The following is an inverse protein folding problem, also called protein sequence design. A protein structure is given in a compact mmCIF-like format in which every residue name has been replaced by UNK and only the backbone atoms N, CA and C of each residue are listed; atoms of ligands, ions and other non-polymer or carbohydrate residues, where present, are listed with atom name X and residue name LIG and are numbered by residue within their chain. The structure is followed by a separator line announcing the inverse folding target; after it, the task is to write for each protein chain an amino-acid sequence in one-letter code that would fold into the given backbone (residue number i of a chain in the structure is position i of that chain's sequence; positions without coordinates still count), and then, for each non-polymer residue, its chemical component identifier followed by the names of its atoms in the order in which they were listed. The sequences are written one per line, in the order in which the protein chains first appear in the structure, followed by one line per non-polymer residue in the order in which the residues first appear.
data_IF_845476344843
#
_entry.id   IF_845476344843
#
_cell.length_a   1.000
_cell.length_b   1.000
_cell.length_c   1.000
_cell.angle_alpha   90.00
_cell.angle_beta   90.00
_cell.angle_gamma   90.00
#
_symmetry.space_group_name_H-M   'P 1'
#
loop_
_entity.id
_entity.type
_entity.pdbx_description
1 polymer ?
#
# COMPACT_ATOMS: atom_id res chain seq x y z
N UNK A 1 -16.33 -5.29 8.24
CA UNK A 1 -15.95 -5.97 7.08
C UNK A 1 -15.07 -5.21 6.28
N UNK A 2 -13.93 -5.22 5.69
CA UNK A 2 -12.90 -5.00 4.88
C UNK A 2 -13.56 -5.03 3.80
N UNK A 3 -13.87 -4.72 2.76
CA UNK A 3 -14.20 -4.74 1.43
C UNK A 3 -13.01 -4.80 0.78
N UNK A 4 -12.22 -5.71 0.25
CA UNK A 4 -11.23 -5.76 -0.33
C UNK A 4 -10.94 -4.91 -1.96
N UNK A 5 -10.18 -4.24 -2.49
CA UNK A 5 -10.18 -3.98 -4.08
C UNK A 5 -10.42 -5.05 -4.54
N UNK A 6 -11.19 -5.16 -5.95
CA UNK A 6 -11.10 -6.29 -6.70
C UNK A 6 -10.04 -6.60 -7.37
N UNK A 7 -9.19 -6.36 -7.49
CA UNK A 7 -7.94 -5.94 -8.46
C UNK A 7 -6.77 -6.53 -7.47
N UNK A 8 -6.94 -6.56 -5.60
CA UNK A 8 -5.75 -7.10 -4.61
C UNK A 8 -6.92 -8.55 -4.86
N UNK A 9 -8.01 -9.11 -5.09
CA UNK A 9 -8.34 -10.08 -4.52
C UNK A 9 -7.56 -11.33 -5.06
N UNK A 10 -7.73 -11.48 -6.17
CA UNK A 10 -6.77 -12.56 -6.63
C UNK A 10 -5.66 -12.56 -5.55
N UNK A 11 -4.60 -11.76 -5.90
CA UNK A 11 -3.27 -12.03 -4.87
C UNK A 11 -3.68 -12.27 -2.97
N UNK A 12 -4.74 -11.84 -2.95
CA UNK A 12 -5.28 -12.02 -1.84
C UNK A 12 -5.31 -13.41 -1.39
N UNK A 13 -6.36 -14.65 -2.51
CA UNK A 13 -6.85 -15.70 -2.25
C UNK A 13 -5.26 -16.47 -2.51
N UNK A 14 -4.70 -16.07 -3.25
CA UNK A 14 -3.27 -16.78 -3.22
C UNK A 14 -2.57 -16.87 -2.25
N UNK A 15 -2.08 -15.64 -1.41
CA UNK A 15 -1.76 -15.59 -0.49
C UNK A 15 -2.27 -16.59 0.67
N UNK A 16 -3.55 -16.49 0.76
CA UNK A 16 -4.86 -17.02 1.94
C UNK A 16 -4.33 -18.62 1.93
N UNK A 17 -4.59 -19.06 0.36
CA UNK A 17 -4.49 -20.09 -0.03
C UNK A 17 -3.66 -21.20 0.31
N UNK A 18 -2.28 -20.08 0.67
CA UNK A 18 -0.83 -20.62 0.92
C UNK A 18 -0.58 -21.02 2.25
N UNK A 19 -1.54 -19.90 3.19
CA UNK A 19 -1.34 -20.15 4.38
C UNK A 19 -2.66 -21.43 4.87
N UNK A 20 -3.68 -21.97 4.14
CA UNK A 20 -4.29 -23.02 4.56
C UNK A 20 -3.75 -24.40 4.37
N UNK A 21 -3.07 -24.38 3.57
CA UNK A 21 -2.25 -25.76 3.29
C UNK A 21 -0.77 -25.36 3.58
N UNK A 22 -0.85 -25.09 4.87
CA UNK A 22 0.35 -24.54 6.14
C UNK A 22 1.82 -24.71 4.95
N UNK A 23 1.48 -23.93 3.61
CA UNK A 23 2.82 -23.77 3.00
C UNK A 23 3.20 -22.40 2.79
N UNK A 24 2.85 -21.71 3.66
CA UNK A 24 2.55 -20.10 3.80
C UNK A 24 3.70 -19.25 4.53
N UNK A 25 4.49 -18.52 3.44
CA UNK A 25 6.06 -17.68 3.66
C UNK A 25 5.71 -17.54 5.20
N UNK A 26 6.73 -17.66 5.99
CA UNK A 26 6.71 -16.04 7.59
C UNK A 26 6.68 -14.92 7.41
N UNK A 27 7.51 -14.31 6.11
CA UNK A 27 7.74 -13.17 6.09
C UNK A 27 7.17 -12.61 4.59
N UNK A 28 6.27 -12.06 4.37
CA UNK A 28 5.70 -11.36 3.30
C UNK A 28 5.89 -9.86 3.06
N UNK A 29 6.48 -9.85 1.74
CA UNK A 29 6.81 -8.49 1.00
C UNK A 29 6.13 -8.43 -0.13
N UNK A 30 4.93 -6.98 0.65
CA UNK A 30 4.29 -6.43 -0.73
C UNK A 30 4.51 -5.14 -1.42
N UNK A 31 5.54 -5.48 -2.46
CA UNK A 31 5.69 -4.30 -3.28
C UNK A 31 4.63 -3.48 -4.02
N UNK A 32 4.40 -2.18 -4.04
CA UNK A 32 3.29 -1.98 -5.19
C UNK A 32 3.07 -0.28 -5.18
N UNK A 33 2.89 0.37 -6.69
CA UNK A 33 2.38 1.71 -6.60
C UNK A 33 1.62 1.84 -5.29
N UNK A 34 1.97 3.55 -5.08
CA UNK A 34 0.52 4.52 -4.25
C UNK A 34 -0.59 4.29 -5.04
N UNK A 35 -1.53 4.19 -4.28
CA UNK A 35 -3.20 4.17 -4.91
C UNK A 35 -3.24 3.01 -5.17
N UNK A 36 -2.76 1.93 -5.36
CA UNK A 36 -3.63 0.60 -5.07
C UNK A 36 -4.18 0.04 -4.36
N UNK A 37 -4.13 0.38 -3.09
CA UNK A 37 -4.72 -0.04 -1.70
C UNK A 37 -4.36 -1.26 -0.90
N UNK A 38 -2.93 -0.87 -1.27
CA UNK A 38 -2.33 -2.40 -0.63
C UNK A 38 -1.60 -2.10 1.39
N UNK A 39 -2.20 -1.35 1.53
CA UNK A 39 -2.66 -0.77 3.10
C UNK A 39 -3.83 -2.00 3.32
N UNK A 40 -4.82 -1.81 2.67
CA UNK A 40 -5.84 -2.24 2.88
C UNK A 40 -5.79 -3.93 2.85
N UNK A 41 -5.22 -4.22 2.11
CA UNK A 41 -4.48 -5.84 1.77
C UNK A 41 -3.36 -6.52 2.81
N UNK A 42 -3.11 -5.48 3.20
CA UNK A 42 -1.78 -5.80 4.37
C UNK A 42 -3.20 -5.89 5.79
N UNK A 43 -3.30 -5.43 6.29
CA UNK A 43 -4.66 -5.56 7.12
C UNK A 43 -5.49 -6.65 7.07
N UNK A 44 -5.97 -6.95 5.68
CA UNK A 44 -7.27 -8.24 5.81
C UNK A 44 -6.20 -9.18 5.94
N UNK A 45 -4.91 -9.53 5.15
CA UNK A 45 -4.02 -10.73 5.73
C UNK A 45 -3.54 -10.90 7.13
N UNK A 46 -3.46 -9.51 7.79
CA UNK A 46 -3.14 -9.71 9.20
C UNK A 46 -4.43 -9.44 9.52
N UNK A 47 -5.94 -9.68 9.30
CA UNK A 47 -7.27 -9.99 10.44
C UNK A 47 -7.35 -11.12 9.69
N UNK A 48 -6.68 -12.03 8.78
CA UNK A 48 -6.95 -13.22 8.70
C UNK A 48 -6.32 -14.58 8.78
N UNK A 49 -5.32 -14.02 9.19
CA UNK A 49 -3.78 -14.91 10.34
C UNK A 49 -4.06 -14.59 11.26
N UNK A 50 -5.00 -12.92 12.30
CA UNK A 50 -5.07 -13.64 13.10
C UNK A 50 -6.38 -14.32 13.86
N UNK A 51 -6.96 -14.35 12.99
CA UNK A 51 -8.65 -15.33 13.25
C UNK A 51 -8.50 -16.46 13.65
N UNK A 52 -9.01 -17.03 14.59
CA UNK A 52 -9.29 -18.48 15.17
C UNK A 52 -10.20 -19.19 14.51
N UNK A 53 -10.88 -18.56 13.69
CA UNK A 53 -12.10 -19.52 12.74
C UNK A 53 -12.37 -18.80 11.55
N UNK A 54 -11.52 -18.98 11.44
CA UNK A 54 -11.72 -18.30 9.52
C UNK A 54 -12.78 -19.17 8.71
N UNK A 55 -13.60 -18.06 8.12
CA UNK A 55 -14.45 -18.44 7.16
C UNK A 55 -14.10 -18.79 5.73
N UNK A 56 -13.40 -20.05 5.25
CA UNK A 56 -12.75 -19.96 4.01
C UNK A 56 -11.85 -19.14 3.87
N UNK A 57 -11.53 -18.10 2.52
CA UNK A 57 -10.51 -17.03 2.99
C UNK A 57 -10.93 -15.69 3.51
N UNK A 58 -11.75 -15.62 4.36
CA UNK A 58 -12.05 -14.84 5.01
C UNK A 58 -12.26 -14.80 6.57
N UNK A 59 -11.77 -13.58 7.38
CA UNK A 59 -12.02 -13.89 9.00
C UNK A 59 -13.21 -13.73 9.20
N UNK A 60 -13.61 -14.25 10.41
CA UNK A 60 -14.84 -14.31 10.32
C UNK A 60 -15.69 -13.12 11.05
N UNK A 61 -14.77 -12.17 11.51
CA UNK A 61 -15.14 -10.83 12.43
C UNK A 61 -16.29 -10.97 13.82
N UNK A 62 -16.41 -12.25 14.31
CA UNK A 62 -16.92 -12.63 15.15
C UNK A 62 -15.93 -13.25 16.28
N UNK A 63 -15.08 -13.97 16.41
CA UNK A 63 -14.07 -14.30 17.19
C UNK A 63 -13.85 -13.28 18.38
N UNK A 64 -13.33 -14.06 19.78
CA UNK A 64 -12.50 -12.88 20.62
C UNK A 64 -11.24 -11.85 19.48
N UNK A 65 -10.50 -12.71 18.98
CA UNK A 65 -9.86 -12.24 18.07
C UNK A 65 -9.80 -11.16 16.95
N UNK A 66 -10.92 -11.63 16.44
CA UNK A 66 -11.44 -10.59 15.38
C UNK A 66 -11.73 -9.17 16.37
N UNK A 67 -12.53 -9.33 17.54
CA UNK A 67 -13.42 -8.17 18.11
C UNK A 67 -11.56 -7.60 18.44
N UNK A 68 -10.66 -7.79 19.36
CA UNK A 68 -10.01 -6.93 19.87
C UNK A 68 -9.05 -6.37 18.49
N UNK A 69 -8.84 -7.14 17.01
CA UNK A 69 -8.28 -6.56 15.74
C UNK A 69 -9.20 -5.82 15.41
N UNK A 70 -10.38 -5.64 15.81
CA UNK A 70 -11.61 -4.39 15.07
C UNK A 70 -11.33 -3.55 16.09
N UNK A 71 -10.78 -3.80 17.44
CA UNK A 71 -10.47 -2.80 18.40
C UNK A 71 -9.45 -2.02 18.62
N UNK A 72 -8.51 -2.19 17.37
CA UNK A 72 -6.93 -2.51 17.86
C UNK A 72 -6.00 -2.61 18.68
N UNK A 73 -6.53 -3.77 19.85
CA UNK A 73 -5.95 -3.56 21.02
C UNK A 73 -5.54 -4.97 20.97
N UNK A 74 -5.21 -6.00 20.13
CA UNK A 74 -4.52 -7.53 19.76
C UNK A 74 -3.44 -6.97 20.21
N UNK A 75 -2.80 -8.04 21.77
CA UNK A 75 -1.90 -8.19 21.74
C UNK A 75 -0.57 -8.16 20.40
N UNK A 76 -1.04 -9.73 20.47
CA UNK A 76 -0.11 -10.87 19.55
C UNK A 76 -0.22 -9.69 17.85
N UNK A 77 -0.65 -8.60 17.81
CA UNK A 77 -0.88 -7.75 16.55
C UNK A 77 -0.12 -6.17 17.02
N UNK A 78 1.15 -6.18 16.03
CA UNK A 78 1.80 -5.30 15.88
C UNK A 78 1.75 -4.32 14.26
N UNK A 79 1.68 -2.65 14.70
CA UNK A 79 1.77 -1.99 13.27
C UNK A 79 2.34 -1.30 13.73
N UNK A 80 3.76 -1.54 12.85
CA UNK A 80 4.73 -0.48 12.83
C UNK A 80 4.72 0.43 11.25
N UNK A 81 4.55 1.94 12.21
CA UNK A 81 4.76 3.04 10.64
C UNK A 81 5.47 3.87 11.17
N UNK A 82 5.93 4.75 10.33
CA UNK A 82 7.07 5.94 10.59
C UNK A 82 6.29 6.80 11.26
N UNK A 83 6.66 7.36 12.17
CA UNK A 83 6.33 8.77 12.78
C UNK A 83 6.31 9.86 12.30
N UNK A 84 5.71 10.13 11.76
CA UNK A 84 5.70 11.95 11.06
C UNK A 84 6.93 12.51 11.09
N UNK A 85 7.31 12.86 9.45
CA UNK A 85 8.60 12.95 9.30
C UNK A 85 9.85 12.56 9.47
N UNK A 86 9.52 11.26 10.56
CA UNK A 86 10.52 10.83 10.90
C UNK A 86 11.04 8.69 10.17
N UNK A 87 11.94 8.77 9.85
CA UNK A 87 11.93 7.16 9.46
C UNK A 87 11.77 6.12 10.90
N UNK A 88 11.65 4.81 10.22
CA UNK A 88 11.25 3.55 11.10
C UNK A 88 12.84 3.06 12.23
N UNK A 89 12.92 4.11 13.09
CA UNK A 89 14.41 4.17 14.33
C UNK A 89 14.42 2.40 14.53
N UNK A 90 15.63 2.57 14.87
CA UNK A 90 16.42 1.23 15.73
C UNK A 90 15.25 0.57 16.94
N UNK A 91 14.75 2.07 17.70
CA UNK A 91 13.97 1.39 18.96
C UNK A 91 13.04 1.02 19.13
N UNK A 92 11.99 1.58 17.64
CA UNK A 92 10.69 1.11 17.35
C UNK A 92 11.02 -0.59 16.95
N UNK A 93 11.82 -0.76 16.13
CA UNK A 93 12.17 -2.15 16.19
C UNK A 93 12.34 -2.74 17.21
N UNK A 94 13.22 -2.75 18.04
CA UNK A 94 14.12 -3.36 18.98
C UNK A 94 12.47 -3.75 20.26
N UNK A 95 11.78 -3.19 20.13
CA UNK A 95 9.90 -2.90 21.12
C UNK A 95 9.56 -3.94 20.67
N UNK A 96 9.73 -3.88 19.26
CA UNK A 96 8.82 -5.20 18.52
C UNK A 96 9.44 -6.76 18.67
N UNK A 97 10.43 -6.50 18.03
CA UNK A 97 11.20 -7.80 18.68
C UNK A 97 11.41 -8.44 20.36
N UNK A 98 11.74 -7.86 21.37
CA UNK A 98 11.40 -7.97 22.47
C UNK A 98 9.82 -8.95 22.19
N UNK A 99 8.85 -8.14 22.23
CA UNK A 99 7.22 -8.61 21.73
C UNK A 99 7.08 -9.26 21.00
N UNK A 100 7.76 -9.57 20.26
CA UNK A 100 8.09 -10.90 19.16
C UNK A 100 8.40 -12.10 19.80
N UNK A 101 9.43 -12.09 20.42
CA UNK A 101 9.80 -13.31 21.42
C UNK A 101 9.08 -13.28 22.62
N UNK A 102 7.81 -12.85 23.12
CA UNK A 102 7.51 -13.61 24.05
C UNK A 102 6.54 -14.36 23.54
N UNK A 103 5.63 -15.34 24.55
CA UNK A 103 4.73 -16.31 24.26
C UNK A 103 3.33 -15.42 23.93
N UNK A 104 2.72 -16.06 22.65
CA UNK A 104 1.27 -15.25 22.24
C UNK A 104 0.47 -15.31 23.06
N UNK A 105 -0.46 -14.67 23.63
CA UNK A 105 -0.69 -14.17 25.02
C UNK A 105 -2.47 -15.11 24.84
N UNK A 106 -2.85 -14.96 23.48
CA UNK A 106 -4.17 -15.42 23.16
C UNK A 106 -3.74 -17.00 22.70
N UNK A 107 -2.63 -17.48 22.80
CA UNK A 107 -2.50 -18.67 22.06
C UNK A 107 -2.68 -19.10 20.47
N UNK A 108 -2.54 -18.26 19.80
CA UNK A 108 -2.57 -18.25 18.31
C UNK A 108 -1.00 -17.29 17.70
N UNK A 109 -1.56 -16.66 16.42
CA UNK A 109 -0.54 -16.38 15.52
C UNK A 109 -0.16 -15.16 16.19
N UNK A 110 0.83 -14.47 15.83
CA UNK A 110 1.31 -13.27 16.37
C UNK A 110 1.79 -13.02 14.72
N UNK A 111 1.03 -11.64 14.38
CA UNK A 111 1.40 -10.56 13.13
C UNK A 111 2.12 -9.38 12.97
N UNK A 112 3.24 -9.09 13.05
CA UNK A 112 3.66 -7.83 13.10
C UNK A 112 3.92 -7.21 11.47
N UNK A 113 2.64 -5.96 11.46
CA UNK A 113 2.67 -5.53 10.02
C UNK A 113 3.51 -4.28 10.01
N UNK A 114 4.94 -4.03 9.07
CA UNK A 114 5.81 -2.86 9.03
C UNK A 114 5.27 -2.74 7.62
N UNK A 115 4.60 -0.83 8.15
CA UNK A 115 4.04 -0.05 7.07
C UNK A 115 5.48 0.84 6.17
N UNK A 116 5.54 0.86 5.08
CA UNK A 116 6.64 1.35 4.53
C UNK A 116 8.00 0.89 4.60
N UNK A 117 8.52 -0.48 4.59
CA UNK A 117 8.98 -0.71 4.73
C UNK A 117 10.99 -0.16 4.23
N UNK A 118 10.56 0.46 3.26
CA UNK A 118 12.02 1.12 2.51
C UNK A 118 12.25 2.55 3.64
N UNK A 119 11.26 2.69 4.74
CA UNK A 119 11.84 3.80 5.99
C UNK A 119 12.30 3.22 6.75
N UNK A 120 12.44 2.43 7.17
CA UNK A 120 13.29 1.20 7.77
C UNK A 120 14.87 2.40 7.62
N UNK A 121 15.38 2.82 8.96
CA UNK A 121 17.03 2.90 9.04
C UNK A 121 17.52 1.44 9.31
N UNK A 122 18.90 1.88 8.20
CA UNK A 122 19.69 1.07 8.13
C UNK A 122 20.03 0.26 9.69
N UNK A 123 19.80 0.76 11.15
CA UNK A 123 20.37 0.34 12.31
C UNK A 123 18.93 -0.58 12.01
N UNK A 124 17.72 0.01 12.12
CA UNK A 124 16.33 -0.50 12.31
C UNK A 124 16.41 -2.11 11.53
N UNK A 125 16.47 -1.82 9.96
CA UNK A 125 16.64 -3.07 9.32
C UNK A 125 17.61 -4.15 9.70
N UNK A 126 18.80 -3.71 10.10
CA UNK A 126 19.70 -4.99 10.55
C UNK A 126 19.77 -5.36 11.74
N UNK A 127 18.51 -5.00 12.86
CA UNK A 127 17.97 -5.13 14.14
C UNK A 127 17.02 -6.33 13.79
N UNK A 128 16.23 -6.32 12.40
CA UNK A 128 15.32 -7.08 12.62
C UNK A 128 15.81 -8.28 11.36
N UNK A 129 17.00 -8.38 10.74
CA UNK A 129 17.13 -9.66 10.34
C UNK A 129 16.82 -10.77 10.93
N UNK A 130 17.36 -10.75 12.34
CA UNK A 130 17.78 -12.26 13.17
C UNK A 130 16.35 -12.71 13.17
N UNK A 131 15.38 -11.84 13.50
CA UNK A 131 14.04 -12.16 13.45
C UNK A 131 13.42 -12.29 12.36
N UNK A 132 13.35 -12.14 11.40
CA UNK A 132 13.15 -12.22 9.99
C UNK A 132 13.78 -13.75 9.64
N UNK A 133 14.71 -13.74 9.78
CA UNK A 133 15.34 -15.24 9.82
C UNK A 133 14.83 -17.05 9.98
N UNK A 134 14.64 -16.35 11.51
CA UNK A 134 14.34 -18.01 12.66
C UNK A 134 13.38 -17.05 13.39
N UNK A 135 12.43 -16.51 12.93
CA UNK A 135 11.06 -16.17 13.41
C UNK A 135 10.59 -17.74 14.56
N UNK A 136 9.87 -17.03 15.83
CA UNK A 136 9.10 -17.82 16.56
C UNK A 136 8.45 -18.73 15.51
N UNK A 137 7.67 -20.10 16.45
CA UNK A 137 6.29 -20.55 15.45
C UNK A 137 5.23 -19.35 15.19
N UNK A 138 4.19 -20.11 14.69
CA UNK A 138 3.47 -18.54 14.53
C UNK A 138 3.60 -17.49 14.62
N UNK A 139 4.80 -16.80 14.44
CA UNK A 139 5.12 -15.66 13.74
C UNK A 139 5.34 -15.01 12.45
N UNK A 140 4.24 -13.77 12.11
CA UNK A 140 4.34 -13.78 10.60
C UNK A 140 4.43 -11.98 10.76
N UNK A 141 5.68 -12.23 9.15
CA UNK A 141 5.65 -10.53 8.90
C UNK A 141 4.75 -9.97 7.71
N UNK A 142 4.53 -9.27 8.27
CA UNK A 142 3.43 -8.29 6.47
C UNK A 142 4.50 -7.37 6.35
N UNK A 143 5.39 -6.90 5.27
CA UNK A 143 5.98 -5.48 4.72
C UNK A 143 5.31 -5.58 3.78
N UNK A 144 5.17 -4.11 3.73
CA UNK A 144 4.95 -3.09 2.52
C UNK A 144 5.87 -1.74 1.82
N UNK A 145 5.96 -1.78 0.40
CA UNK A 145 6.80 -0.71 0.50
C UNK A 145 6.28 -0.62 -1.25
N UNK A 146 6.35 0.89 -1.63
CA UNK A 146 6.49 1.68 -2.66
C UNK A 146 7.81 0.61 -3.81
N UNK A 147 6.92 0.22 -4.58
CA UNK A 147 7.79 -0.21 -6.33
C UNK A 147 8.96 0.13 -6.47
N UNK A 148 8.62 1.66 -6.67
CA UNK A 148 9.47 2.92 -6.71
C UNK A 148 10.66 2.69 -5.67
N UNK A 149 10.89 2.33 -5.06
CA UNK A 149 11.46 2.48 -3.41
C UNK A 149 12.58 1.62 -3.49
N UNK A 150 13.76 2.20 -3.25
CA UNK A 150 15.39 1.20 -2.87
C UNK A 150 14.75 0.11 -1.37
N UNK A 151 14.27 -0.66 -1.30
CA UNK A 151 14.65 -1.71 -0.20
C UNK A 151 16.17 -2.42 0.25
N UNK A 152 16.40 -2.10 1.06
CA UNK A 152 17.78 -3.15 1.59
C UNK A 152 17.52 -4.22 1.21
N UNK A 153 18.92 -4.73 0.48
CA UNK A 153 18.79 -6.68 -0.06
C UNK A 153 18.59 -7.11 0.91
N UNK A 154 18.96 -7.13 2.20
CA UNK A 154 19.17 -7.86 3.13
C UNK A 154 17.67 -8.24 3.55
N UNK A 155 16.67 -7.60 3.24
CA UNK A 155 15.40 -7.57 4.19
C UNK A 155 14.89 -8.63 2.64
N UNK A 156 15.01 -7.96 1.52
CA UNK A 156 14.64 -8.35 -0.08
C UNK A 156 14.67 -9.69 0.13
N UNK A 157 15.73 -10.56 0.52
CA UNK A 157 16.32 -11.74 0.15
C UNK A 157 15.69 -12.33 1.14
N UNK A 158 14.85 -12.58 2.36
CA UNK A 158 14.83 -13.23 3.22
C UNK A 158 13.45 -12.97 2.91
N UNK A 159 12.58 -12.32 2.63
CA UNK A 159 11.24 -12.17 2.33
C UNK A 159 10.41 -12.99 0.59
N UNK A 160 9.28 -13.35 0.99
CA UNK A 160 8.59 -13.49 -0.51
C UNK A 160 8.54 -12.27 -0.93
N UNK A 161 8.30 -12.20 -1.83
CA UNK A 161 8.43 -10.52 -2.34
C UNK A 161 6.92 -10.96 -3.25
N UNK A 162 5.61 -10.27 -3.23
CA UNK A 162 4.57 -9.95 -3.78
C UNK A 162 4.88 -8.30 -4.86
N UNK A 163 4.52 -8.66 -6.16
CA UNK A 163 4.73 -7.60 -6.70
C UNK A 163 3.29 -7.29 -7.53
N UNK A 164 2.41 -6.29 -6.49
CA UNK A 164 1.19 -5.79 -7.21
C UNK A 164 1.25 -4.93 -8.05
N UNK A 165 1.03 -4.94 -9.32
CA UNK A 165 0.66 -4.20 -10.47
C UNK A 165 -0.28 -3.58 -10.53
N UNK A 166 -0.96 -2.35 -11.28
CA UNK A 166 -2.05 -1.81 -11.36
C UNK A 166 -2.72 -2.88 -12.17
N UNK A 167 -3.98 -2.81 -12.17
CA UNK A 167 -4.62 -3.36 -12.69
C UNK A 167 -5.60 -3.28 -13.83
N UNK A 168 -5.80 -4.29 -14.87
CA UNK A 168 -6.37 -3.26 -16.48
C UNK A 168 -7.52 -2.84 -16.19
N UNK A 169 -7.25 -1.53 -17.17
CA UNK A 169 -7.79 -0.88 -17.35
C UNK A 169 -9.05 -0.75 -16.87
N UNK A 170 -10.06 -2.11 -17.51
CA UNK A 170 -11.40 -1.95 -17.78
C UNK A 170 -12.08 -2.50 -15.98
N UNK A 171 -11.19 -3.25 -15.61
CA UNK A 171 -11.39 -3.82 -14.37
C UNK A 171 -11.17 -2.60 -13.10
N UNK A 172 -10.61 -1.56 -13.48
CA UNK A 172 -10.30 -0.25 -13.04
C UNK A 172 -11.45 0.72 -13.18
N UNK A 173 -11.62 0.48 -14.27
CA UNK A 173 -13.27 1.16 -15.09
C UNK A 173 -14.44 1.39 -14.13
N UNK A 174 -14.49 -0.23 -14.26
CA UNK A 174 -15.96 -0.64 -13.70
C UNK A 174 -15.98 -0.48 -12.39
N UNK A 175 -14.66 -0.34 -11.32
CA UNK A 175 -14.67 0.34 -9.81
C UNK A 175 -14.95 1.74 -10.32
N UNK A 176 -13.98 2.35 -11.09
CA UNK A 176 -14.16 3.73 -10.78
C UNK A 176 -15.63 4.47 -11.13
N UNK A 177 -16.57 3.54 -12.10
CA UNK A 177 -17.89 3.74 -11.98
C UNK A 177 -18.95 3.78 -10.71
N UNK A 178 -18.52 2.57 -10.42
CA UNK A 178 -19.02 2.65 -8.85
C UNK A 178 -18.98 3.40 -8.12
N UNK A 179 -18.34 4.40 -8.07
CA UNK A 179 -17.35 5.23 -6.99
C UNK A 179 -17.75 6.88 -7.02
N UNK A 180 -17.94 6.84 -8.54
CA UNK A 180 -18.23 8.37 -8.93
C UNK A 180 -19.21 8.63 -10.19
N UNK A 181 -20.30 9.63 -10.38
CA UNK A 181 -20.93 9.89 -11.37
C UNK A 181 -19.82 11.00 -12.29
N UNK A 182 -18.97 10.84 -12.94
CA UNK A 182 -18.24 11.18 -14.06
C UNK A 182 -18.40 10.41 -15.15
N UNK A 183 -18.20 11.34 -16.72
CA UNK A 183 -18.30 10.66 -17.73
C UNK A 183 -16.80 9.75 -17.98
N UNK A 184 -17.66 8.29 -18.46
CA UNK A 184 -16.30 7.49 -19.08
C UNK A 184 -14.89 8.31 -19.70
N UNK A 185 -14.80 9.16 -20.45
CA UNK A 185 -13.46 9.91 -21.18
C UNK A 185 -12.93 10.28 -19.90
N UNK A 186 -13.87 11.33 -18.90
CA UNK A 186 -13.17 11.96 -17.70
C UNK A 186 -12.37 10.87 -16.68
N UNK A 187 -13.32 9.43 -16.66
CA UNK A 187 -12.27 8.48 -15.72
C UNK A 187 -11.27 8.04 -16.77
N UNK A 188 -11.34 7.62 -17.77
CA UNK A 188 -10.01 7.03 -18.57
C UNK A 188 -9.00 8.20 -18.72
N UNK A 189 -9.13 8.81 -18.85
CA UNK A 189 -8.19 10.31 -18.44
C UNK A 189 -7.36 10.50 -17.02
N UNK A 190 -8.41 10.16 -15.91
CA UNK A 190 -7.97 10.34 -14.43
C UNK A 190 -7.15 9.02 -14.62
N UNK A 191 -6.89 7.75 -15.15
CA UNK A 191 -6.36 6.42 -15.08
C UNK A 191 -5.20 6.76 -16.02
N UNK A 192 -5.12 7.42 -16.93
CA UNK A 192 -3.71 7.43 -17.61
C UNK A 192 -3.30 8.32 -17.02
N UNK A 193 -3.67 9.30 -16.73
CA UNK A 193 -2.49 10.65 -16.01
C UNK A 193 -2.06 9.75 -14.76
N UNK A 194 -2.85 8.74 -13.50
CA UNK A 194 -2.28 8.17 -12.71
C UNK A 194 -1.58 6.89 -13.30
N UNK A 195 -1.38 6.67 -14.56
CA UNK A 195 -0.73 4.97 -14.70
C UNK A 195 -1.42 4.06 -13.88
N UNK A 196 -3.16 4.24 -14.30
CA UNK A 196 -3.65 2.97 -14.19
C UNK A 196 -3.57 2.87 -12.38
N UNK A 197 -3.49 3.53 -11.33
CA UNK A 197 -3.98 3.61 -10.21
C UNK A 197 -4.95 4.03 -9.99
N UNK A 198 -6.00 3.29 -9.56
CA UNK A 198 -7.24 3.61 -9.69
C UNK A 198 -8.16 4.78 -8.21
N UNK A 199 -7.46 4.41 -6.91
CA UNK A 199 -7.63 5.25 -5.84
C UNK A 199 -7.26 6.66 -6.30
N UNK A 200 -6.27 6.96 -6.97
CA UNK A 200 -5.18 8.12 -7.27
C UNK A 200 -6.16 8.95 -8.41
N UNK A 201 -6.79 8.17 -9.41
CA UNK A 201 -7.62 8.15 -10.12
C UNK A 201 -8.99 8.94 -9.57
N UNK A 202 -9.39 8.64 -8.57
CA UNK A 202 -10.48 8.70 -7.65
C UNK A 202 -10.30 10.16 -7.05
N UNK A 203 -9.24 9.90 -6.19
CA UNK A 203 -8.82 11.27 -5.81
C UNK A 203 -8.96 12.28 -6.68
N UNK A 204 -8.58 12.45 -7.89
CA UNK A 204 -8.02 13.35 -8.98
C UNK A 204 -9.65 13.71 -9.49
N UNK A 205 -10.52 12.78 -9.74
CA UNK A 205 -11.51 13.04 -9.63
C UNK A 205 -12.72 14.10 -8.71
N UNK A 206 -12.54 13.62 -7.80
CA UNK A 206 -13.06 14.07 -6.49
C UNK A 206 -12.59 15.37 -6.11
N UNK A 207 -11.15 15.72 -6.15
CA UNK A 207 -10.35 16.99 -5.87
C UNK A 207 -10.81 18.03 -7.31
N UNK A 208 -11.04 18.02 -8.16
CA UNK A 208 -11.84 18.56 -9.39
C UNK A 208 -10.10 19.17 -9.86
N UNK A 209 -9.18 18.04 -9.93
CA UNK A 209 -8.06 18.04 -10.61
C UNK A 209 -8.01 18.00 -12.08
N UNK A 210 -8.88 17.57 -12.74
CA UNK A 210 -8.95 17.45 -14.30
C UNK A 210 -9.01 18.68 -14.80
N UNK A 211 -10.02 19.51 -14.07
CA UNK A 211 -9.95 21.14 -14.94
C UNK A 211 -9.11 22.03 -14.22
N UNK A 212 -8.56 21.59 -13.68
CA UNK A 212 -7.21 22.38 -13.06
C UNK A 212 -5.68 22.08 -14.17
N UNK A 213 -5.74 20.57 -14.53
CA UNK A 213 -4.87 20.02 -15.51
C UNK A 213 -5.53 20.38 -17.14
N UNK A 214 -6.98 20.93 -17.11
CA UNK A 214 -7.15 21.26 -18.35
C UNK A 214 -6.40 22.55 -19.00
N UNK A 215 -6.52 23.75 -17.65
CA UNK A 215 -6.50 25.15 -17.76
C UNK A 215 -4.48 25.12 -17.78
N UNK A 216 -4.42 24.01 -17.34
CA UNK A 216 -2.81 23.89 -17.12
C UNK A 216 -2.36 24.04 -18.84
N UNK A 217 -2.95 22.64 -19.06
CA UNK A 217 -2.23 22.62 -20.45
C UNK A 217 -2.86 23.66 -21.83
N UNK A 218 -4.11 24.72 -21.04
CA UNK A 218 -4.33 25.61 -22.70
C UNK A 218 -3.11 26.16 -22.02
N UNK A 219 -2.80 26.77 -21.16
CA UNK A 219 -1.84 27.81 -20.64
C UNK A 219 0.03 27.35 -21.11
N UNK A 220 -0.06 25.89 -20.77
CA UNK A 220 1.23 25.19 -21.37
C UNK A 220 1.60 25.58 -23.36
N UNK A 221 -0.02 25.36 -23.63
CA UNK A 221 0.14 25.47 -25.06
C UNK A 221 0.91 27.10 -25.81
N UNK A 222 -0.26 28.05 -24.97
CA UNK A 222 0.60 29.06 -25.18
C UNK A 222 1.28 29.77 -24.90
N UNK A 223 2.57 29.00 -23.98
CA UNK A 223 3.80 28.93 -23.66
C UNK A 223 4.68 28.51 -24.59
N UNK A 224 4.65 27.10 -25.23
CA UNK A 224 4.75 26.51 -26.58
C UNK A 224 4.72 26.94 -27.78
N UNK A 225 3.43 28.26 -27.92
CA UNK A 225 3.32 28.64 -29.01
C UNK A 225 4.54 30.17 -29.28
N UNK A 226 4.46 30.64 -27.83
CA UNK A 226 4.86 32.08 -27.48
C UNK A 226 6.47 32.24 -27.12
N UNK A 227 6.66 31.07 -26.52
CA UNK A 227 8.43 30.74 -26.20
C UNK A 227 8.72 31.68 -25.30
N UNK A 228 7.50 31.85 -24.15
CA UNK A 228 7.78 33.45 -22.86
C UNK A 228 7.55 32.67 -21.80
N UNK A 229 8.75 31.89 -20.93
CA UNK A 229 8.68 31.12 -19.63
C UNK A 229 7.78 31.64 -18.47
N UNK A 230 8.10 33.00 -18.48
CA UNK A 230 7.03 33.82 -17.18
C UNK A 230 5.99 33.92 -17.57
N UNK A 231 5.12 33.04 -18.54
CA UNK A 231 3.16 33.20 -18.39
C UNK A 231 3.51 31.96 -17.74
N UNK A 232 3.86 30.99 -17.75
CA UNK A 232 3.95 29.37 -17.09
C UNK A 232 3.86 29.52 -15.59
N UNK A 233 4.69 30.40 -15.13
CA UNK A 233 5.15 30.62 -13.73
C UNK A 233 4.15 30.56 -12.54
N UNK A 234 2.84 31.53 -12.90
CA UNK A 234 1.55 31.45 -12.07
C UNK A 234 0.96 30.29 -12.21
N UNK A 235 1.13 29.85 -12.89
CA UNK A 235 0.28 28.62 -12.95
C UNK A 235 1.11 27.15 -12.46
N UNK A 236 2.48 27.19 -12.37
CA UNK A 236 2.86 26.25 -11.87
C UNK A 236 2.41 26.46 -10.34
N UNK A 237 1.99 25.67 -9.43
CA UNK A 237 1.60 25.55 -7.82
C UNK A 237 3.13 24.98 -7.36
N UNK A 238 3.19 26.37 -6.45
CA UNK A 238 4.76 26.19 -5.71
C UNK A 238 4.85 24.84 -4.41
N UNK A 239 4.13 24.24 -4.48
CA UNK A 239 3.49 22.52 -3.32
C UNK A 239 3.71 21.68 -4.17
N UNK A 240 3.19 21.59 -5.60
CA UNK A 240 2.56 20.15 -6.11
C UNK A 240 2.94 20.38 -7.81
N UNK A 241 4.81 20.42 -7.53
CA UNK A 241 5.77 20.44 -8.71
C UNK A 241 6.11 19.11 -9.72
N UNK A 242 5.81 18.28 -8.81
CA UNK A 242 5.91 16.18 -9.48
C UNK A 242 4.17 16.13 -10.03
N UNK A 243 2.72 16.59 -9.60
CA UNK A 243 1.84 16.44 -10.50
C UNK A 243 1.64 17.44 -11.60
N UNK A 244 2.79 18.40 -11.41
CA UNK A 244 2.33 19.29 -13.29
C UNK A 244 3.40 18.45 -13.79
N UNK A 245 4.62 18.11 -13.63
CA UNK A 245 5.57 17.60 -14.22
C UNK A 245 5.28 16.42 -15.07
N UNK A 246 4.37 15.18 -13.98
CA UNK A 246 3.38 14.05 -14.55
C UNK A 246 2.31 14.53 -15.86
N UNK A 247 1.69 15.71 -15.64
CA UNK A 247 1.02 16.37 -16.33
C UNK A 247 1.46 16.16 -17.93
N UNK A 248 2.60 16.62 -18.03
CA UNK A 248 3.36 17.26 -19.41
C UNK A 248 3.74 15.91 -19.69
N UNK A 249 4.17 15.12 -18.83
CA UNK A 249 4.60 13.61 -19.56
C UNK A 249 3.45 13.11 -20.31
N UNK A 250 2.21 12.76 -19.53
CA UNK A 250 1.55 12.29 -20.18
C UNK A 250 0.65 13.49 -21.57
N UNK A 251 1.07 14.36 -21.75
CA UNK A 251 0.94 14.75 -22.99
C UNK A 251 2.03 14.75 -24.03
N UNK A 252 3.25 14.37 -24.20
CA UNK A 252 4.08 14.17 -24.89
C UNK A 252 3.80 12.67 -24.75
N UNK A 253 3.45 11.63 -24.25
CA UNK A 253 3.21 10.57 -24.88
C UNK A 253 1.56 9.90 -24.80
#
# INVERSE_FOLDING_TARGET
MISLYPWLAPTYHKITGAFDEALGHHALLLRADVGLGVAQLCEALAQRLMCLTPNGDEACGQCHSCHLMQANSHPDFQHIAPIENKDIGVDQIRAMNEQATQHAQQNGNKVIYIEQAHRLTEAAANAILKTLEEPRPNTYFILHCDIQTTLLPTIYSRCQVWNLLPPETEVALQWLQSQVSAETLEMLTALRVNYGRPLLALAMLQQNQLEQRREFLRQFWVFYRRRSPLELLPFLPKKKTRHCSNWIGCWLF
#
